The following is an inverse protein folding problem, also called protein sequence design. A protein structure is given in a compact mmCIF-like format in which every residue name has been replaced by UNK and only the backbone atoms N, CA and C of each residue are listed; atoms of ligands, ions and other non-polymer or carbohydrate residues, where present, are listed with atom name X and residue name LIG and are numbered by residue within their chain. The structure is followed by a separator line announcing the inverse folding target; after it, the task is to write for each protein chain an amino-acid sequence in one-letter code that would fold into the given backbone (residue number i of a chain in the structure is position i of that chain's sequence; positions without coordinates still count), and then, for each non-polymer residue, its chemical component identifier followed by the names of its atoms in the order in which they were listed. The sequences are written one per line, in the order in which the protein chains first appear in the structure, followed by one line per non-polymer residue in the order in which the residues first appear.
data_IF_791272106410
#
_entry.id   IF_791272106410
#
_cell.length_a   1.000
_cell.length_b   1.000
_cell.length_c   1.000
_cell.angle_alpha   90.00
_cell.angle_beta   90.00
_cell.angle_gamma   90.00
#
_symmetry.space_group_name_H-M   'P 1'
#
loop_
_entity.id
_entity.type
_entity.pdbx_description
1 polymer ?
#
# COMPACT_ATOMS: atom_id res chain seq x y z
N UNK A 1 -1.86 -0.87 -8.15
CA UNK A 1 -1.15 -1.26 -6.47
C UNK A 1 0.26 -0.44 -6.73
N UNK A 2 0.12 -0.68 -5.16
CA UNK A 2 1.90 -0.32 -4.56
C UNK A 2 2.49 -1.41 -3.78
N UNK A 3 3.19 -2.08 -4.21
CA UNK A 3 4.47 -2.74 -2.79
C UNK A 3 4.94 -1.73 -1.74
N UNK A 4 4.74 -1.75 -0.83
CA UNK A 4 5.33 -1.31 0.39
C UNK A 4 6.37 -1.99 1.14
N UNK A 5 7.18 -1.73 1.55
CA UNK A 5 7.99 -2.15 3.14
C UNK A 5 7.59 -1.06 4.14
N UNK A 6 7.59 -1.62 5.04
CA UNK A 6 6.91 -1.17 6.53
C UNK A 6 7.48 -1.80 7.45
N UNK A 7 8.41 -0.76 8.48
CA UNK A 7 9.26 -0.70 9.76
C UNK A 7 7.94 -0.03 10.41
N UNK A 8 7.80 -1.05 11.99
CA UNK A 8 6.81 -0.65 12.62
C UNK A 8 8.34 -0.84 14.37
N UNK A 9 7.12 0.10 15.23
CA UNK A 9 8.20 0.33 16.48
C UNK A 9 7.52 -1.13 17.55
N UNK A 10 6.59 -1.65 17.09
CA UNK A 10 5.82 -2.80 17.95
C UNK A 10 6.80 -3.91 18.04
N UNK A 11 6.67 -4.97 19.04
CA UNK A 11 7.13 -6.52 19.42
C UNK A 11 6.28 -7.18 17.85
N UNK A 12 7.15 -8.36 18.09
CA UNK A 12 6.61 -9.48 16.82
C UNK A 12 4.99 -10.20 17.43
N UNK A 13 4.56 -10.32 18.56
CA UNK A 13 3.46 -10.95 19.16
C UNK A 13 2.34 -10.03 18.56
N UNK A 14 2.59 -8.65 18.66
CA UNK A 14 1.41 -7.74 18.59
C UNK A 14 1.74 -7.17 16.64
N UNK A 15 2.18 -7.26 16.34
CA UNK A 15 2.75 -7.34 15.04
C UNK A 15 2.01 -8.76 14.47
N UNK A 16 2.10 -10.06 14.33
CA UNK A 16 1.66 -11.64 14.24
C UNK A 16 0.52 -11.27 14.58
N UNK A 17 0.00 -10.88 15.47
CA UNK A 17 -1.93 -10.63 16.16
C UNK A 17 -2.37 -9.59 15.07
N UNK A 18 -1.58 -8.78 15.05
CA UNK A 18 -2.14 -7.54 13.75
C UNK A 18 -3.05 -8.01 12.21
N UNK A 19 -1.15 -8.90 11.84
CA UNK A 19 -1.49 -9.52 10.58
C UNK A 19 -2.50 -10.39 10.18
N UNK A 20 -3.16 -10.84 11.37
CA UNK A 20 -3.85 -12.07 11.19
C UNK A 20 -5.03 -11.50 11.08
N UNK A 21 -5.34 -10.35 12.13
CA UNK A 21 -6.85 -9.84 11.92
C UNK A 21 -6.84 -9.42 10.95
N UNK A 22 -5.82 -8.44 9.86
CA UNK A 22 -6.08 -7.98 9.05
C UNK A 22 -6.52 -9.27 7.43
N UNK A 23 -5.93 -9.77 7.88
CA UNK A 23 -5.69 -11.20 6.57
C UNK A 23 -7.10 -11.69 7.09
N UNK A 24 -7.53 -12.14 7.74
CA UNK A 24 -8.80 -13.02 8.43
C UNK A 24 -10.12 -11.84 8.36
N UNK A 25 -10.11 -10.50 8.46
CA UNK A 25 -11.05 -9.21 7.94
C UNK A 25 -11.90 -9.50 6.88
N UNK A 26 -13.13 -9.58 7.11
CA UNK A 26 -14.12 -9.90 5.63
C UNK A 26 -14.35 -7.90 5.64
N UNK A 27 -14.24 -7.11 6.44
CA UNK A 27 -14.29 -5.65 6.52
C UNK A 27 -13.55 -5.07 7.07
N UNK A 28 -12.94 -3.98 6.70
CA UNK A 28 -11.74 -3.06 7.23
C UNK A 28 -12.08 -1.49 7.07
N UNK A 29 -12.72 -1.07 8.10
CA UNK A 29 -13.97 0.14 8.26
C UNK A 29 -12.85 1.01 8.87
N UNK A 30 -12.39 2.53 7.86
CA UNK A 30 -11.55 3.55 8.28
C UNK A 30 -12.53 4.36 8.00
N UNK A 31 -12.38 5.58 9.46
CA UNK A 31 -12.94 6.82 9.11
C UNK A 31 -11.88 7.63 8.60
N UNK A 32 -12.23 8.60 8.45
CA UNK A 32 -11.64 9.90 7.72
C UNK A 32 -12.19 10.77 7.81
N UNK A 33 -11.92 12.12 7.94
CA UNK A 33 -12.42 13.03 7.70
C UNK A 33 -12.05 14.16 6.59
N UNK A 34 -13.02 14.48 5.77
CA UNK A 34 -13.31 15.00 4.49
C UNK A 34 -13.85 16.70 4.37
N UNK A 35 -13.59 17.81 3.91
CA UNK A 35 -14.19 18.71 4.36
C UNK A 35 -15.03 19.12 5.16
N UNK A 36 -14.86 18.52 6.40
CA UNK A 36 -15.38 18.58 7.75
C UNK A 36 -16.48 17.76 7.50
N UNK A 37 -16.49 16.74 6.91
CA UNK A 37 -17.36 15.75 7.22
C UNK A 37 -16.62 14.76 6.99
N UNK A 38 -17.11 13.06 8.52
CA UNK A 38 -16.44 12.27 8.05
C UNK A 38 -17.12 11.28 7.17
N UNK A 39 -15.80 10.50 6.16
CA UNK A 39 -16.46 9.39 5.18
C UNK A 39 -15.97 8.70 5.56
N UNK A 40 -17.06 7.17 5.62
CA UNK A 40 -16.44 5.57 6.12
C UNK A 40 -16.00 5.11 5.02
N UNK A 41 -15.39 4.36 4.77
CA UNK A 41 -15.03 3.33 3.61
C UNK A 41 -13.89 2.03 3.88
N UNK A 42 -14.58 1.06 3.10
CA UNK A 42 -14.48 -0.38 3.70
C UNK A 42 -12.89 -0.32 2.73
N UNK A 43 -11.69 -0.56 3.59
CA UNK A 43 -10.74 -0.69 2.53
C UNK A 43 -9.80 -2.23 2.52
N UNK A 44 -10.68 -3.12 2.83
CA UNK A 44 -10.22 -4.49 2.58
C UNK A 44 -10.30 -4.72 1.47
N UNK A 45 -11.41 -4.46 0.22
CA UNK A 45 -11.03 -4.61 -1.06
C UNK A 45 -9.24 -4.04 -1.65
N UNK A 46 -8.72 -3.07 -1.06
CA UNK A 46 -7.63 -2.44 -1.35
C UNK A 46 -6.51 -3.11 -0.83
N UNK A 47 -6.82 -3.97 0.32
CA UNK A 47 -5.56 -4.93 1.06
C UNK A 47 -5.48 -5.74 0.43
N UNK A 48 -4.14 -6.18 -1.10
CA UNK A 48 -3.96 -7.53 -1.83
C UNK A 48 -2.68 -8.48 -1.04
N UNK A 49 -1.98 -7.82 -0.06
CA UNK A 49 -0.96 -8.82 0.57
C UNK A 49 -0.90 -7.75 2.26
N UNK A 50 -1.10 -8.62 2.87
CA UNK A 50 0.07 -8.18 4.22
C UNK A 50 0.73 -9.72 4.68
N UNK A 51 2.07 -9.57 4.62
CA UNK A 51 2.96 -10.57 5.64
C UNK A 51 4.31 -9.37 6.35
N UNK A 52 4.39 -10.36 6.99
CA UNK A 52 6.20 -10.18 7.94
C UNK A 52 7.18 -10.36 6.71
N UNK A 53 7.90 -9.41 7.05
CA UNK A 53 9.10 -9.64 6.43
C UNK A 53 9.97 -10.66 7.27
N UNK A 54 11.39 -11.44 6.53
CA UNK A 54 12.23 -12.00 8.17
C UNK A 54 13.14 -11.01 8.24
N UNK A 55 13.74 -9.52 7.21
CA UNK A 55 14.59 -8.58 7.45
C UNK A 55 14.23 -7.90 8.75
N UNK A 56 14.83 -7.50 9.87
CA UNK A 56 14.81 -6.29 10.75
C UNK A 56 15.05 -5.01 9.60
N UNK A 57 14.95 -3.89 10.26
CA UNK A 57 15.65 -2.75 9.88
C UNK A 57 15.71 -1.90 11.34
N UNK A 58 16.84 -1.70 11.71
CA UNK A 58 17.15 -0.82 13.58
C UNK A 58 16.68 -1.95 14.18
N UNK A 59 16.58 -3.14 14.51
CA UNK A 59 16.14 -4.05 14.89
C UNK A 59 14.86 -4.42 15.07
N UNK A 60 13.76 -4.02 13.94
CA UNK A 60 12.71 -3.48 14.35
C UNK A 60 11.72 -4.71 13.07
N UNK A 61 10.73 -5.02 13.26
CA UNK A 61 9.51 -6.02 13.04
C UNK A 61 9.69 -4.88 11.58
N UNK A 62 9.65 -5.78 10.50
CA UNK A 62 8.72 -5.18 8.83
C UNK A 62 8.55 -5.81 8.50
N UNK A 63 7.44 -5.48 7.66
CA UNK A 63 6.11 -5.98 7.13
C UNK A 63 6.44 -5.12 5.21
N UNK A 64 5.76 -6.42 4.22
CA UNK A 64 5.56 -6.23 3.27
C UNK A 64 3.96 -6.19 3.39
N UNK A 65 3.24 -5.15 2.65
CA UNK A 65 2.26 -4.75 1.66
C UNK A 65 1.93 -4.46 0.38
N UNK A 66 1.15 -4.77 -0.23
CA UNK A 66 0.61 -4.88 -1.25
C UNK A 66 -0.98 -4.41 -1.35
N UNK A 67 -0.68 -2.43 -2.07
CA UNK A 67 -2.04 -1.93 -1.49
C UNK A 67 -2.64 -1.01 -2.73
N UNK A 68 -3.74 -0.99 -3.29
CA UNK A 68 -4.61 -0.69 -3.95
C UNK A 68 -4.49 0.88 -4.21
N UNK A 69 -4.64 1.46 -5.86
CA UNK A 69 -4.20 2.74 -6.23
C UNK A 69 -5.46 3.29 -6.57
N UNK A 70 -6.72 2.34 -6.32
CA UNK A 70 -8.02 3.06 -7.37
C UNK A 70 -8.86 2.31 -6.30
N UNK A 71 -10.02 3.11 -6.01
CA UNK A 71 -10.72 4.49 -6.83
C UNK A 71 -9.83 6.10 -6.34
N UNK A 72 -9.28 5.37 -5.08
CA UNK A 72 -8.12 6.50 -4.59
C UNK A 72 -6.77 5.56 -3.92
N UNK A 73 -5.76 6.25 -4.04
CA UNK A 73 -4.53 5.42 -3.14
C UNK A 73 -4.45 5.15 -1.49
N UNK A 74 -5.00 3.58 -1.36
CA UNK A 74 -4.65 3.42 -0.18
C UNK A 74 -3.49 3.94 0.68
N UNK A 75 -3.48 4.32 1.74
CA UNK A 75 -1.66 4.56 2.30
C UNK A 75 -1.30 4.16 3.36
N UNK A 76 -0.38 3.01 3.59
CA UNK A 76 0.96 2.44 4.56
C UNK A 76 -0.24 2.86 5.72
N UNK A 77 0.15 4.05 6.03
CA UNK A 77 0.04 4.75 7.58
C UNK A 77 -1.97 4.98 7.75
N UNK A 78 -2.73 4.77 6.86
CA UNK A 78 -3.70 4.65 7.34
C UNK A 78 -4.19 3.47 7.14
N UNK A 79 -3.59 1.89 6.45
CA UNK A 79 -3.73 0.50 6.88
C UNK A 79 -3.27 0.32 8.37
N UNK A 80 -2.29 0.93 8.94
CA UNK A 80 -1.32 0.45 10.06
C UNK A 80 -2.43 1.01 11.45
N UNK A 81 -3.37 2.35 10.78
CA UNK A 81 -4.36 2.89 11.77
C UNK A 81 -5.87 1.94 11.78
N UNK A 82 -6.09 1.08 10.97
CA UNK A 82 -7.24 0.40 10.20
C UNK A 82 -8.15 -0.26 11.02
N UNK A 83 -7.41 -0.64 12.16
CA UNK A 83 -7.87 -1.71 13.27
C UNK A 83 -7.12 -2.04 14.44
N UNK A 84 -7.34 -2.55 15.75
CA UNK A 84 -6.51 -2.82 16.96
C UNK A 84 -6.21 -3.92 16.71
N UNK A 85 -5.33 -3.95 17.62
CA UNK A 85 -4.24 -3.05 17.76
C UNK A 85 -3.31 -2.11 16.91
N UNK A 86 -3.71 -1.11 16.38
CA UNK A 86 -2.73 0.16 15.70
C UNK A 86 -1.45 0.18 16.40
N UNK A 87 -0.40 -0.40 14.30
CA UNK A 87 0.67 -0.46 14.43
C UNK A 87 1.28 1.22 14.65
N UNK A 88 2.41 1.24 14.76
CA UNK A 88 3.43 2.55 14.51
C UNK A 88 4.29 2.77 13.47
N UNK A 89 3.57 3.55 12.67
CA UNK A 89 4.76 3.72 11.55
C UNK A 89 6.37 4.24 12.03
N UNK A 90 7.25 3.48 11.77
CA UNK A 90 9.09 3.84 12.02
C UNK A 90 9.46 4.50 10.57
N UNK A 91 9.00 3.25 9.75
CA UNK A 91 9.94 3.78 8.56
C UNK A 91 9.05 3.31 7.13
N UNK A 92 8.92 4.19 6.19
CA UNK A 92 7.60 3.49 4.97
C UNK A 92 8.82 3.55 3.53
N UNK A 93 8.71 2.62 2.95
CA UNK A 93 9.72 2.36 1.69
C UNK A 93 8.54 1.87 0.80
N UNK A 94 8.42 2.85 -0.42
CA UNK A 94 7.59 1.95 -1.74
C UNK A 94 8.75 1.23 -2.69
N UNK A 95 8.35 0.14 -2.29
CA UNK A 95 9.41 -1.06 -3.52
C UNK A 95 9.18 -0.80 -5.13
N UNK A 96 7.47 -0.97 -5.51
CA UNK A 96 7.04 -1.10 -6.74
C UNK A 96 5.75 -0.16 -6.80
N UNK A 97 5.43 0.42 -8.27
CA UNK A 97 4.59 0.30 -8.51
C UNK A 97 3.96 -0.67 -9.50
N UNK A 98 2.28 -0.67 -9.35
CA UNK A 98 2.21 -1.60 -10.64
C UNK A 98 0.62 -0.89 -11.24
N UNK A 99 0.68 -0.73 -12.42
CA UNK A 99 -0.43 -0.26 -12.89
C UNK A 99 -1.41 -1.37 -13.48
N UNK A 100 -2.56 -1.24 -12.76
CA UNK A 100 -3.52 -2.36 -13.57
C UNK A 100 -4.61 -1.74 -14.77
N UNK A 101 -4.68 -1.90 -15.55
CA UNK A 101 -5.30 -1.68 -16.98
C UNK A 101 -6.20 -2.97 -17.46
N UNK A 102 -7.62 -2.98 -16.84
CA UNK A 102 -8.66 -3.81 -17.07
C UNK A 102 -8.46 -4.98 -16.03
N UNK A 103 -8.55 -6.24 -16.50
CA UNK A 103 -8.40 -7.46 -15.60
C UNK A 103 -6.73 -7.61 -16.09
N UNK A 104 -5.58 -6.48 -16.66
CA UNK A 104 -4.44 -7.23 -16.50
C UNK A 104 -3.56 -6.50 -15.45
N UNK A 105 -2.78 -7.39 -14.77
CA UNK A 105 -1.81 -6.93 -13.63
C UNK A 105 -0.57 -6.87 -14.75
N UNK A 106 -0.24 -5.41 -15.25
CA UNK A 106 1.47 -5.48 -15.97
C UNK A 106 2.32 -4.51 -15.15
N UNK A 107 3.60 -5.45 -15.63
CA UNK A 107 4.67 -4.05 -14.52
C UNK A 107 4.45 -3.28 -15.56
N UNK A 108 5.42 -1.60 -14.70
CA UNK A 108 4.87 -0.40 -15.43
C UNK A 108 6.07 -1.24 -16.88
N UNK A 109 6.87 -1.83 -16.72
CA UNK A 109 7.77 -1.33 -18.36
C UNK A 109 7.36 -2.54 -19.57
N UNK A 110 6.42 -2.82 -19.13
CA UNK A 110 5.62 -3.58 -19.94
C UNK A 110 4.15 -2.78 -20.44
N UNK A 111 4.33 -1.94 -20.03
CA UNK A 111 3.44 -0.78 -20.55
C UNK A 111 3.54 0.15 -21.85
N UNK A 112 5.07 0.11 -21.45
CA UNK A 112 5.96 0.67 -22.46
C UNK A 112 6.56 0.76 -23.51
N UNK A 113 5.59 0.37 -25.19
CA UNK A 113 5.57 0.27 -25.97
C UNK A 113 6.22 1.68 -26.40
N UNK A 114 7.37 1.68 -26.05
CA UNK A 114 8.01 3.09 -26.19
C UNK A 114 7.96 3.96 -27.36
N UNK A 115 6.63 4.80 -27.60
CA UNK A 115 7.04 5.62 -28.94
C UNK A 115 8.29 6.44 -29.36
N UNK A 116 8.95 6.87 -29.88
CA UNK A 116 10.53 8.02 -30.26
C UNK A 116 9.37 9.14 -29.93
N UNK A 117 9.85 10.10 -28.84
CA UNK A 117 9.79 11.00 -28.66
C UNK A 117 10.19 11.67 -30.38
N UNK A 118 8.86 12.36 -30.98
CA UNK A 118 8.93 13.08 -32.11
C UNK A 118 9.61 14.21 -32.01
N UNK A 119 10.71 14.47 -32.50
CA UNK A 119 11.86 15.79 -32.33
C UNK A 119 11.32 16.56 -33.35
N UNK A 120 10.79 17.89 -32.81
CA UNK A 120 10.33 18.99 -33.54
C UNK A 120 11.31 19.69 -33.77
N UNK A 121 11.02 19.35 -35.39
CA UNK A 121 12.36 19.77 -36.46
C UNK A 121 11.79 21.31 -36.75
N UNK A 122 12.68 22.37 -36.36
CA UNK A 122 12.34 23.50 -36.09
C UNK A 122 12.53 24.23 -37.92
N UNK A 123 11.48 24.25 -38.25
CA UNK A 123 11.62 24.55 -39.88
C UNK A 123 11.67 26.52 -39.57
N UNK A 124 13.30 26.78 -40.03
CA UNK A 124 13.71 28.04 -40.38
C UNK A 124 12.98 28.41 -41.84
#
# INVERSE_FOLDING_TARGET
SCVWDITVNEDDTKVDSWIDRINSANEIVLRRERKGKEVVDDIKPQVYLVRKNYERIDGRVTLQAELGTQPRSLRPSELLRSMEPYLTEYKLRRRKQIVEEGARRLDPLEVAGATPMRSLIGAS
#
